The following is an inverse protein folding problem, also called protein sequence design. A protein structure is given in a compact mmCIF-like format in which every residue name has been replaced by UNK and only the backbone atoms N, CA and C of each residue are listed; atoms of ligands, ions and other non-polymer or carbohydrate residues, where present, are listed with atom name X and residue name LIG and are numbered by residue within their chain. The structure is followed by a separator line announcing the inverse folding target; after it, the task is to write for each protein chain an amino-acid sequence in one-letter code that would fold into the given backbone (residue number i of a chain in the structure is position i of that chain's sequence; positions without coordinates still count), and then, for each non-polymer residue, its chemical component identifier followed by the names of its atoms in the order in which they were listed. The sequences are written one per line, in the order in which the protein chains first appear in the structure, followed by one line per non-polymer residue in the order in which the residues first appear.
data_IF_552365883591
#
_entry.id   IF_552365883591
#
_cell.length_a   1.000
_cell.length_b   1.000
_cell.length_c   1.000
_cell.angle_alpha   90.00
_cell.angle_beta   90.00
_cell.angle_gamma   90.00
#
_symmetry.space_group_name_H-M   'P 1'
#
loop_
_entity.id
_entity.type
_entity.pdbx_description
1 polymer ?
#
# COMPACT_ATOMS: atom_id res chain seq x y z
N UNK A 1 15.01 3.17 -7.41
CA UNK A 1 13.60 2.99 -6.85
C UNK A 1 13.32 4.22 -7.44
N UNK A 2 11.77 4.10 -7.88
CA UNK A 2 10.84 5.10 -8.84
C UNK A 2 10.10 5.51 -7.52
N UNK A 3 9.96 6.88 -6.97
CA UNK A 3 9.32 7.23 -6.31
C UNK A 3 9.91 7.23 -4.75
N UNK A 4 10.88 8.16 -3.83
CA UNK A 4 11.31 7.51 -2.48
C UNK A 4 10.69 8.59 -1.62
N UNK A 5 9.49 8.16 -1.46
CA UNK A 5 8.96 8.28 -0.21
C UNK A 5 8.91 7.34 1.19
N UNK A 6 8.21 7.59 1.97
CA UNK A 6 8.47 6.37 3.19
C UNK A 6 8.92 4.93 2.75
N UNK A 7 7.67 4.35 1.57
CA UNK A 7 7.59 3.40 0.62
C UNK A 7 9.14 2.51 0.19
N UNK A 8 9.71 3.58 -0.88
CA UNK A 8 10.70 3.31 -1.49
C UNK A 8 11.71 4.04 -0.99
N UNK A 9 12.06 4.42 -0.15
CA UNK A 9 13.62 5.13 1.12
C UNK A 9 13.25 3.65 2.19
N UNK A 10 12.17 2.78 2.34
CA UNK A 10 12.52 1.85 3.20
C UNK A 10 12.54 0.94 2.00
N UNK A 11 12.54 0.36 0.96
CA UNK A 11 12.74 -0.48 0.23
C UNK A 11 14.75 0.08 0.17
N UNK A 12 15.16 1.01 -0.58
CA UNK A 12 16.35 1.52 -0.82
C UNK A 12 16.89 1.01 0.73
N UNK A 13 16.81 1.75 1.84
CA UNK A 13 17.48 1.20 2.80
C UNK A 13 17.39 -0.29 3.69
N UNK A 14 17.09 -1.01 3.36
CA UNK A 14 16.33 -2.57 3.81
C UNK A 14 17.06 -3.18 2.83
N UNK A 15 17.43 -3.27 1.50
CA UNK A 15 18.32 -3.63 0.37
C UNK A 15 19.59 -3.07 0.50
N UNK A 16 20.26 -2.05 1.14
CA UNK A 16 21.25 -1.76 1.49
C UNK A 16 21.91 -2.59 2.65
N UNK A 17 20.91 -2.77 4.12
CA UNK A 17 20.76 -3.18 5.04
C UNK A 17 21.43 -4.86 4.81
N UNK A 18 20.47 -5.57 3.92
CA UNK A 18 20.21 -6.22 3.81
C UNK A 18 21.83 -7.27 2.89
N UNK A 19 22.47 -6.33 2.63
CA UNK A 19 23.48 -6.51 1.52
C UNK A 19 23.49 -7.28 -0.01
N UNK A 20 21.83 -7.35 -0.43
CA UNK A 20 21.18 -7.87 -1.49
C UNK A 20 21.29 -6.56 -3.00
N UNK A 21 22.13 -5.52 -3.19
CA UNK A 21 22.16 -4.66 -3.65
C UNK A 21 23.53 -3.77 -3.50
N UNK A 22 24.43 -3.86 -5.18
CA UNK A 22 25.71 -2.94 -4.53
C UNK A 22 25.31 -1.39 -4.85
N UNK A 23 24.46 -1.07 -5.73
CA UNK A 23 24.24 0.43 -5.95
C UNK A 23 22.59 0.96 -5.53
N UNK A 24 22.39 1.55 -5.18
CA UNK A 24 20.70 2.33 -4.99
C UNK A 24 20.85 3.70 -5.79
N UNK A 25 20.01 3.44 -6.76
CA UNK A 25 19.31 4.73 -7.48
C UNK A 25 18.09 5.17 -7.19
N UNK A 26 17.69 6.43 -6.99
CA UNK A 26 16.84 6.82 -7.20
C UNK A 26 16.36 8.04 -7.85
N UNK A 27 14.48 8.55 -8.37
CA UNK A 27 14.62 9.27 -8.84
C UNK A 27 12.96 9.54 -7.92
N UNK A 28 12.66 10.94 -7.44
CA UNK A 28 11.58 11.25 -7.38
C UNK A 28 11.44 12.41 -8.10
N UNK A 29 10.10 13.32 -7.96
CA UNK A 29 10.03 14.95 -8.44
C UNK A 29 9.79 15.32 -6.96
N UNK A 30 10.91 16.62 -7.40
CA UNK A 30 10.82 17.03 -6.19
C UNK A 30 11.93 17.36 -5.46
N UNK A 31 12.09 17.23 -4.41
CA UNK A 31 12.89 17.19 -3.51
C UNK A 31 13.57 15.45 -2.89
N UNK A 32 12.17 14.97 -2.85
CA UNK A 32 11.96 13.65 -2.02
C UNK A 32 13.81 12.84 -2.41
N UNK A 33 13.90 12.75 -3.56
CA UNK A 33 15.25 11.88 -4.07
C UNK A 33 16.39 12.28 -3.24
N UNK A 34 16.82 13.98 -3.35
CA UNK A 34 17.98 14.63 -2.70
C UNK A 34 17.99 14.63 -1.49
N UNK A 35 16.67 14.55 -1.11
CA UNK A 35 16.55 14.68 0.73
C UNK A 35 17.37 12.81 0.84
N UNK A 36 16.75 11.83 0.62
CA UNK A 36 16.97 10.72 0.66
C UNK A 36 18.54 10.02 0.43
N UNK A 37 19.29 10.62 -0.94
CA UNK A 37 20.28 10.91 -0.13
C UNK A 37 21.02 11.68 0.02
N UNK A 38 20.95 12.57 0.92
CA UNK A 38 21.60 13.15 2.45
C UNK A 38 21.02 12.45 3.61
N UNK A 39 19.58 11.70 3.60
CA UNK A 39 20.39 10.63 4.41
C UNK A 39 20.68 9.44 4.47
N UNK A 40 21.09 9.30 3.51
CA UNK A 40 22.30 8.04 2.97
C UNK A 40 21.39 6.54 2.52
N UNK A 41 20.22 7.01 2.30
CA UNK A 41 19.04 5.89 1.60
C UNK A 41 19.44 5.86 0.22
N UNK A 42 20.32 6.49 -0.44
CA UNK A 42 20.29 6.24 -2.11
C UNK A 42 21.95 6.03 -1.87
N UNK A 43 22.74 5.75 -3.11
CA UNK A 43 24.14 6.39 -3.58
C UNK A 43 23.83 6.91 -4.55
N UNK A 44 23.06 7.50 -5.28
CA UNK A 44 22.73 8.95 -6.31
C UNK A 44 21.12 8.69 -6.75
N UNK A 45 21.42 10.05 -7.08
CA UNK A 45 19.87 10.56 -7.75
C UNK A 45 20.25 11.00 -8.94
N UNK A 46 19.12 10.11 -9.93
CA UNK A 46 18.58 10.27 -11.28
C UNK A 46 18.00 11.57 -11.62
N UNK A 47 18.19 12.48 -12.69
CA UNK A 47 17.02 13.40 -12.96
C UNK A 47 16.21 13.55 -13.80
N UNK A 48 15.95 11.95 -14.51
CA UNK A 48 14.76 11.42 -15.08
C UNK A 48 14.44 9.89 -14.83
N UNK A 49 13.34 9.50 -14.21
CA UNK A 49 13.26 7.85 -14.63
C UNK A 49 13.91 7.06 -15.77
N UNK A 50 14.04 7.78 -16.92
CA UNK A 50 14.75 7.00 -17.98
C UNK A 50 16.38 6.66 -17.47
N UNK A 51 17.04 7.84 -16.72
CA UNK A 51 18.22 7.67 -16.49
C UNK A 51 18.49 6.67 -15.08
N UNK A 52 17.09 6.49 -14.23
CA UNK A 52 17.23 6.05 -12.53
C UNK A 52 16.90 4.60 -13.28
N UNK A 53 17.04 4.03 -14.56
CA UNK A 53 16.94 2.33 -14.99
C UNK A 53 17.15 2.24 -16.15
N UNK A 54 18.17 2.87 -16.76
CA UNK A 54 19.16 2.46 -17.87
C UNK A 54 20.47 1.38 -17.52
N UNK A 55 20.43 1.29 -16.48
CA UNK A 55 21.59 0.06 -16.15
C UNK A 55 21.13 -0.52 -14.27
N UNK A 56 19.86 -0.81 -14.45
CA UNK A 56 19.28 -1.03 -13.60
C UNK A 56 19.01 -2.50 -13.36
N UNK A 57 19.05 -3.64 -12.62
CA UNK A 57 19.11 -4.84 -12.70
C UNK A 57 17.71 -5.14 -12.12
N UNK A 58 17.44 -4.09 -11.54
CA UNK A 58 15.58 -3.97 -10.74
C UNK A 58 15.37 -2.77 -10.45
N UNK A 59 14.28 -2.56 -11.15
CA UNK A 59 13.56 -1.26 -10.98
C UNK A 59 12.23 -1.45 -9.95
N UNK A 60 12.34 -0.77 -8.57
CA UNK A 60 11.30 -0.56 -8.02
C UNK A 60 10.33 0.36 -8.24
N UNK A 61 8.95 0.17 -8.73
CA UNK A 61 8.32 1.36 -8.52
C UNK A 61 7.45 1.80 -7.52
N UNK A 62 7.72 2.67 -6.64
CA UNK A 62 6.69 3.03 -5.38
C UNK A 62 6.31 4.31 -5.14
N UNK A 63 5.88 5.10 -6.56
CA UNK A 63 5.39 6.05 -6.96
C UNK A 63 3.55 6.09 -7.06
N UNK A 64 2.68 6.78 -6.58
CA UNK A 64 1.71 6.69 -6.26
C UNK A 64 0.90 6.27 -7.40
N UNK A 65 -0.13 5.64 -7.39
CA UNK A 65 -0.60 4.75 -8.04
C UNK A 65 -1.27 5.81 -9.90
N UNK A 66 -1.73 6.51 -9.62
CA UNK A 66 -1.81 7.59 -10.81
C UNK A 66 -0.88 8.06 -11.75
N UNK A 67 0.74 7.52 -11.15
CA UNK A 67 1.69 8.01 -11.78
C UNK A 67 2.51 6.81 -12.78
N UNK A 68 1.75 5.38 -11.96
CA UNK A 68 2.43 4.45 -12.62
C UNK A 68 2.28 4.43 -14.48
N UNK A 69 1.28 4.60 -14.51
CA UNK A 69 0.70 4.18 -16.41
C UNK A 69 1.82 5.05 -17.19
N UNK A 70 1.89 6.19 -17.02
CA UNK A 70 3.11 6.58 -17.90
C UNK A 70 4.21 7.08 -17.19
N UNK A 71 4.68 6.24 -16.16
CA UNK A 71 6.01 5.45 -15.58
C UNK A 71 6.03 4.29 -16.46
N UNK A 72 5.55 3.56 -16.16
CA UNK A 72 5.38 2.22 -17.35
C UNK A 72 6.05 2.38 -18.46
N UNK A 73 5.09 3.36 -19.42
CA UNK A 73 5.03 4.27 -20.87
C UNK A 73 6.69 4.64 -20.96
N UNK A 74 6.93 5.47 -20.11
CA UNK A 74 7.76 6.40 -20.26
C UNK A 74 9.60 5.14 -20.07
N UNK A 75 9.29 4.49 -19.19
CA UNK A 75 10.65 3.22 -19.13
C UNK A 75 10.89 2.31 -20.15
N UNK A 76 10.05 2.04 -21.25
CA UNK A 76 10.46 0.97 -21.98
C UNK A 76 11.27 1.10 -22.33
N UNK A 77 11.62 2.43 -23.58
CA UNK A 77 13.01 2.48 -24.43
C UNK A 77 13.98 2.76 -23.54
N UNK A 78 14.32 2.64 -22.61
CA UNK A 78 15.10 2.60 -21.73
C UNK A 78 15.78 1.97 -20.72
N UNK A 79 15.30 0.69 -20.65
CA UNK A 79 15.05 -0.36 -19.82
C UNK A 79 16.23 -1.38 -20.34
N UNK A 80 17.43 -1.55 -19.63
CA UNK A 80 18.46 -2.17 -19.81
C UNK A 80 17.68 -3.69 -19.80
N UNK A 81 18.97 -4.61 -20.66
CA UNK A 81 18.51 -6.14 -21.41
C UNK A 81 18.37 -7.18 -19.85
N UNK A 82 17.12 -7.69 -19.76
CA UNK A 82 17.02 -8.28 -18.67
C UNK A 82 16.40 -7.39 -17.43
N UNK A 83 16.43 -6.58 -17.06
CA UNK A 83 16.21 -5.76 -16.29
C UNK A 83 14.93 -6.36 -15.76
N UNK A 84 14.87 -6.64 -14.47
CA UNK A 84 13.43 -6.84 -13.90
C UNK A 84 12.91 -5.40 -12.81
N UNK A 85 11.08 -5.52 -12.74
CA UNK A 85 10.34 -4.40 -12.18
C UNK A 85 9.55 -5.16 -11.77
N UNK A 86 9.10 -4.41 -10.69
CA UNK A 86 8.56 -4.87 -9.35
C UNK A 86 7.54 -3.04 -9.03
N UNK A 87 6.38 -3.02 -8.01
CA UNK A 87 5.91 -2.04 -7.48
C UNK A 87 5.75 -2.43 -6.20
N UNK A 88 4.60 -1.24 -5.63
CA UNK A 88 4.33 -1.03 -4.17
C UNK A 88 2.88 -0.65 -3.72
N UNK A 89 2.37 -1.15 -5.06
CA UNK A 89 0.97 -0.16 -5.51
C UNK A 89 -0.04 -1.19 -4.09
N UNK A 90 -0.98 0.05 -3.69
CA UNK A 90 -2.12 -1.07 -2.69
C UNK A 90 -3.05 -1.13 -3.67
N UNK A 91 -3.17 -1.35 -4.77
CA UNK A 91 -4.03 -2.23 -5.92
C UNK A 91 -3.52 -2.82 -6.74
N UNK A 92 -3.66 -3.93 -7.27
CA UNK A 92 -3.26 -4.56 -8.71
C UNK A 92 -3.82 -5.05 -9.87
N UNK A 93 -4.97 -4.93 -9.83
CA UNK A 93 -5.60 -4.86 -11.35
C UNK A 93 -5.63 -4.27 -12.52
N UNK A 94 -5.42 -2.26 -11.74
CA UNK A 94 -5.29 -1.03 -12.90
C UNK A 94 -3.90 -1.55 -13.03
N UNK A 95 -3.02 -1.48 -12.36
CA UNK A 95 -1.67 -1.40 -12.11
C UNK A 95 -0.83 -2.24 -12.97
N UNK A 96 -1.76 -3.84 -12.80
CA UNK A 96 -1.31 -4.79 -13.70
C UNK A 96 -1.79 -4.36 -15.45
N UNK A 97 -2.77 -4.41 -15.59
CA UNK A 97 -3.44 -3.48 -16.72
C UNK A 97 -2.89 -2.37 -17.44
N UNK A 98 -2.19 -1.31 -16.95
CA UNK A 98 -1.60 -0.38 -17.27
C UNK A 98 0.02 -0.50 -17.61
N UNK A 99 0.80 -1.94 -16.78
CA UNK A 99 1.99 -2.51 -17.54
C UNK A 99 1.72 -3.00 -18.24
N UNK A 100 0.87 -3.90 -18.56
CA UNK A 100 0.50 -4.79 -19.69
C UNK A 100 0.31 -3.86 -20.92
N UNK A 101 -0.22 -2.91 -20.80
CA UNK A 101 -0.68 -2.31 -21.89
C UNK A 101 0.96 -1.46 -22.29
N UNK A 102 1.85 -1.23 -21.46
CA UNK A 102 2.56 -0.34 -21.94
C UNK A 102 3.76 -1.21 -21.95
N UNK A 103 4.37 -1.91 -20.97
CA UNK A 103 6.03 -3.07 -21.01
C UNK A 103 5.82 -3.82 -22.76
N UNK A 104 4.71 -3.96 -23.40
CA UNK A 104 5.43 -5.20 -24.29
C UNK A 104 6.16 -6.07 -24.04
N UNK A 105 7.11 -6.87 -24.69
CA UNK A 105 7.78 -7.87 -24.34
C UNK A 105 8.51 -7.45 -22.78
N UNK A 106 8.96 -6.29 -21.98
CA UNK A 106 9.01 -6.37 -21.32
C UNK A 106 8.44 -7.05 -20.22
N UNK A 107 6.89 -7.09 -19.75
CA UNK A 107 5.76 -7.17 -19.10
C UNK A 107 6.18 -8.86 -18.60
N UNK A 108 6.89 -9.60 -19.53
CA UNK A 108 7.53 -10.83 -18.89
C UNK A 108 7.92 -10.80 -17.49
N UNK A 109 9.12 -9.69 -17.69
CA UNK A 109 10.08 -9.24 -16.79
C UNK A 109 9.40 -8.60 -15.29
N UNK A 110 7.91 -8.01 -14.85
CA UNK A 110 7.47 -7.79 -14.40
C UNK A 110 6.24 -8.39 -13.06
N UNK A 111 6.89 -8.52 -12.29
CA UNK A 111 6.22 -8.88 -10.77
C UNK A 111 5.68 -7.92 -9.95
N UNK A 112 4.38 -7.78 -10.12
CA UNK A 112 3.03 -6.74 -9.63
C UNK A 112 3.20 -7.58 -7.98
N UNK A 113 3.77 -6.45 -6.97
CA UNK A 113 3.90 -6.49 -5.89
C UNK A 113 2.89 -5.43 -4.57
N UNK A 114 2.66 -6.44 -3.48
CA UNK A 114 2.20 -4.92 -2.59
C UNK A 114 2.72 -5.28 -1.04
N UNK A 115 4.23 -4.72 -0.68
CA UNK A 115 4.31 -4.77 0.82
C UNK A 115 3.35 -4.21 1.54
N UNK A 116 2.77 -4.90 2.49
CA UNK A 116 1.46 -4.68 3.66
C UNK A 116 2.74 -4.52 4.77
N UNK A 117 3.34 -2.98 4.68
CA UNK A 117 3.51 -2.38 5.18
C UNK A 117 3.73 -0.62 5.21
N UNK A 118 3.41 0.14 5.81
CA UNK A 118 3.27 1.44 5.99
C UNK A 118 3.41 2.10 6.96
N UNK A 119 3.10 3.90 7.48
CA UNK A 119 2.28 4.05 8.52
C UNK A 119 1.95 5.45 7.91
N UNK A 120 0.91 6.35 8.90
CA UNK A 120 0.28 8.03 8.91
C UNK A 120 1.66 8.83 8.28
N UNK A 121 2.74 8.43 8.44
CA UNK A 121 4.19 9.28 8.24
C UNK A 121 4.63 9.64 6.64
N UNK A 122 5.26 10.27 6.47
CA UNK A 122 5.21 10.65 4.69
C UNK A 122 6.69 10.82 4.51
N UNK A 123 7.45 10.96 2.99
CA UNK A 123 8.29 11.51 2.85
C UNK A 123 9.63 10.69 2.89
N UNK A 124 11.07 10.65 2.74
CA UNK A 124 12.02 10.23 2.87
C UNK A 124 12.47 9.83 4.08
N UNK A 125 12.48 10.99 5.26
CA UNK A 125 12.61 11.01 6.70
C UNK A 125 11.60 9.94 7.22
N UNK A 126 10.93 9.18 6.73
CA UNK A 126 10.10 8.54 7.46
C UNK A 126 10.37 6.81 7.42
N UNK A 127 11.46 6.90 6.47
CA UNK A 127 12.07 5.48 5.49
C UNK A 127 12.98 5.04 7.02
N UNK A 128 12.80 3.81 6.70
CA UNK A 128 13.49 2.52 7.93
C UNK A 128 13.91 1.48 6.95
N UNK A 129 15.03 0.59 7.51
CA UNK A 129 15.41 -0.38 6.59
C UNK A 129 14.49 -1.68 7.56
N UNK A 130 13.81 -1.07 9.09
CA UNK A 130 13.55 -2.88 9.30
C UNK A 130 11.42 -2.57 8.68
N UNK A 131 10.92 -1.38 7.92
CA UNK A 131 9.75 -1.29 7.68
C UNK A 131 8.97 -2.82 7.24
N UNK A 132 9.51 -3.83 6.20
CA UNK A 132 9.55 -4.73 5.84
C UNK A 132 9.74 -5.69 6.72
N UNK A 133 10.22 -5.88 7.56
CA UNK A 133 11.01 -7.10 8.98
C UNK A 133 8.99 -7.79 9.01
N UNK A 134 9.55 -8.89 8.96
CA UNK A 134 7.56 -9.79 9.07
C UNK A 134 6.29 -9.11 8.69
N UNK A 135 6.40 -8.39 7.21
CA UNK A 135 5.71 -7.85 7.03
C UNK A 135 4.96 -8.74 5.86
N UNK A 136 3.64 -9.25 6.05
CA UNK A 136 3.27 -9.38 4.75
C UNK A 136 3.78 -8.63 2.98
N UNK A 137 4.50 -9.65 2.59
CA UNK A 137 4.56 -9.30 0.85
C UNK A 137 3.75 -9.75 -0.13
N UNK A 138 2.68 -8.97 -0.55
CA UNK A 138 1.82 -10.01 -1.26
C UNK A 138 2.44 -9.97 -2.99
N UNK A 139 2.38 -10.79 -3.98
CA UNK A 139 2.87 -10.64 -5.19
C UNK A 139 1.91 -11.60 -6.12
N UNK A 140 1.52 -11.03 -7.52
CA UNK A 140 0.41 -11.52 -8.35
C UNK A 140 0.99 -11.83 -9.12
N UNK A 141 1.92 -12.96 -9.52
CA UNK A 141 2.19 -13.62 -10.84
C UNK A 141 1.00 -13.53 -11.85
N UNK A 142 1.24 -12.95 -13.05
CA UNK A 142 0.48 -13.42 -14.00
C UNK A 142 0.72 -14.14 -14.97
N UNK A 143 0.08 -14.80 -15.83
CA UNK A 143 0.58 -15.84 -17.01
C UNK A 143 1.74 -16.12 -17.98
N UNK A 144 1.32 -14.49 -18.24
CA UNK A 144 3.14 -14.24 -18.67
C UNK A 144 4.35 -13.66 -18.15
N UNK A 145 4.30 -13.56 -16.49
CA UNK A 145 5.43 -13.84 -16.24
C UNK A 145 6.46 -14.61 -15.87
N UNK A 146 7.36 -14.33 -16.49
CA UNK A 146 8.36 -15.48 -16.40
C UNK A 146 8.59 -15.88 -15.02
N UNK A 147 9.27 -17.29 -15.06
CA UNK A 147 9.64 -17.99 -13.70
C UNK A 147 10.93 -17.56 -13.11
N UNK A 148 11.76 -16.54 -13.88
CA UNK A 148 12.79 -16.45 -13.68
C UNK A 148 12.40 -15.27 -12.26
N UNK A 149 11.82 -14.02 -12.97
CA UNK A 149 11.39 -12.97 -12.54
C UNK A 149 10.20 -13.14 -11.14
N UNK A 150 9.69 -14.20 -11.34
CA UNK A 150 9.22 -14.48 -10.07
C UNK A 150 10.03 -14.87 -9.04
N UNK A 151 10.95 -15.83 -9.39
CA UNK A 151 12.01 -16.50 -8.25
C UNK A 151 12.49 -14.81 -7.82
N UNK A 152 13.27 -14.16 -8.70
CA UNK A 152 14.20 -13.00 -8.26
C UNK A 152 13.50 -11.95 -7.33
N UNK A 153 12.85 -12.04 -7.83
CA UNK A 153 11.66 -10.51 -7.40
C UNK A 153 11.36 -11.08 -6.14
N UNK A 154 10.70 -12.36 -5.50
CA UNK A 154 9.91 -12.89 -4.40
C UNK A 154 11.46 -13.00 -3.18
N UNK A 155 12.67 -13.58 -4.14
CA UNK A 155 14.15 -13.52 -2.93
C UNK A 155 14.58 -12.27 -2.87
N UNK A 156 14.03 -11.07 -3.63
CA UNK A 156 14.71 -9.85 -3.13
C UNK A 156 13.53 -9.27 -1.91
N UNK A 157 12.05 -9.25 -2.17
CA UNK A 157 11.22 -8.95 -0.90
C UNK A 157 11.43 -9.82 0.22
N UNK A 158 12.04 -11.39 -0.28
CA UNK A 158 12.33 -11.63 1.13
C UNK A 158 13.61 -11.44 1.81
N UNK A 159 14.60 -10.94 1.09
CA UNK A 159 16.02 -10.23 1.68
C UNK A 159 15.67 -9.43 2.22
N UNK A 160 14.34 -8.66 2.36
CA UNK A 160 14.06 -7.40 2.67
C UNK A 160 13.66 -7.75 4.00
N UNK A 161 13.67 -8.84 4.55
CA UNK A 161 12.95 -9.36 5.19
C UNK A 161 11.07 -9.68 5.72
N UNK A 162 10.57 -9.22 4.27
CA UNK A 162 9.39 -9.72 4.19
C UNK A 162 8.48 -11.12 3.77
N UNK A 163 7.91 -11.39 4.47
CA UNK A 163 6.98 -12.70 4.43
C UNK A 163 5.94 -12.92 2.91
N UNK A 164 6.83 -13.27 1.84
CA UNK A 164 5.98 -13.18 0.69
C UNK A 164 5.26 -13.92 0.44
N UNK A 165 4.20 -14.10 -0.20
CA UNK A 165 2.89 -14.81 -0.24
C UNK A 165 2.25 -14.78 -2.26
N UNK A 166 1.74 -15.59 -2.99
CA UNK A 166 1.00 -15.48 -3.72
C UNK A 166 -0.21 -15.19 -3.80
N UNK A 167 -1.22 -14.49 -4.54
CA UNK A 167 -2.54 -14.05 -4.87
C UNK A 167 -2.77 -13.37 -6.02
N UNK A 168 -3.79 -13.79 -6.36
CA UNK A 168 -4.47 -13.87 -7.64
C UNK A 168 -5.07 -12.12 -7.11
N UNK A 169 -4.78 -11.56 -8.68
CA UNK A 169 -5.06 -9.97 -8.47
C UNK A 169 -6.63 -9.53 -8.13
N UNK A 170 -7.42 -10.22 -8.82
CA UNK A 170 -9.01 -9.91 -8.03
C UNK A 170 -9.28 -10.27 -6.99
N UNK A 171 -8.68 -11.32 -6.26
CA UNK A 171 -8.52 -11.78 -5.20
C UNK A 171 -7.73 -10.95 -3.91
N UNK A 172 -6.78 -10.69 -4.44
CA UNK A 172 -6.02 -9.49 -3.57
C UNK A 172 -7.44 -8.28 -3.68
N UNK A 173 -7.43 -7.64 -4.79
CA UNK A 173 -8.24 -6.22 -4.84
C UNK A 173 -9.31 -6.61 -3.70
N UNK A 174 -10.15 -7.53 -3.87
CA UNK A 174 -11.19 -7.63 -2.85
C UNK A 174 -11.03 -7.70 -1.34
N UNK A 175 -9.77 -8.53 -1.08
CA UNK A 175 -9.68 -8.61 0.16
C UNK A 175 -8.81 -7.05 0.52
N UNK A 176 -8.44 -6.81 -0.08
CA UNK A 176 -7.85 -5.26 0.65
C UNK A 176 -8.74 -4.31 0.78
N UNK A 177 -10.01 -4.18 -0.50
CA UNK A 177 -10.84 -3.68 -0.38
C UNK A 177 -11.92 -3.69 1.23
N UNK A 178 -11.89 -5.18 1.53
CA UNK A 178 -12.35 -5.53 3.03
C UNK A 178 -11.36 -5.16 4.04
N UNK A 179 -10.16 -5.34 4.43
CA UNK A 179 -9.51 -5.70 5.12
C UNK A 179 -8.54 -4.15 5.31
N UNK A 180 -8.47 -3.30 4.32
CA UNK A 180 -7.97 -1.98 4.71
C UNK A 180 -8.75 -0.92 4.03
N UNK A 181 -9.15 -0.63 2.45
CA UNK A 181 -9.39 0.36 1.74
C UNK A 181 -10.95 1.06 2.46
N UNK A 182 -11.60 -0.21 2.46
CA UNK A 182 -12.94 0.42 3.53
C UNK A 182 -12.95 0.85 4.88
N UNK A 183 -12.16 0.24 5.64
CA UNK A 183 -11.71 0.66 7.17
C UNK A 183 -11.16 1.67 7.01
N UNK A 184 -10.26 2.50 5.91
CA UNK A 184 -10.13 3.44 5.98
C UNK A 184 -10.83 4.73 5.81
N UNK A 185 -11.89 4.81 4.50
CA UNK A 185 -12.90 5.15 3.97
C UNK A 185 -13.70 6.00 5.85
N UNK A 186 -14.24 4.40 6.13
CA UNK A 186 -15.48 4.10 7.17
C UNK A 186 -14.50 5.48 8.59
N UNK A 187 -12.90 5.28 8.76
CA UNK A 187 -12.46 6.07 9.82
C UNK A 187 -12.27 7.51 9.15
N UNK A 188 -12.00 7.59 8.12
CA UNK A 188 -12.31 9.07 7.43
C UNK A 188 -14.09 10.06 7.29
N UNK A 189 -14.88 9.05 7.52
CA UNK A 189 -15.99 9.55 7.66
C UNK A 189 -16.28 9.82 9.42
N UNK A 190 -15.82 8.50 10.11
CA UNK A 190 -16.21 9.00 11.83
C UNK A 190 -15.00 10.03 12.49
N UNK A 191 -13.97 10.35 11.65
CA UNK A 191 -13.39 11.48 11.97
C UNK A 191 -13.92 13.04 11.54
N UNK A 192 -14.47 13.05 10.45
CA UNK A 192 -15.40 13.86 10.11
C UNK A 192 -16.77 14.19 10.34
N UNK A 193 -17.40 13.03 10.82
CA UNK A 193 -18.18 13.17 11.48
C UNK A 193 -18.43 13.86 12.95
N UNK A 194 -17.21 13.37 13.77
CA UNK A 194 -16.81 14.02 14.81
C UNK A 194 -16.28 15.49 14.93
N UNK A 195 -15.50 16.21 13.98
CA UNK A 195 -15.02 17.11 13.80
C UNK A 195 -16.41 18.35 13.48
N UNK A 196 -17.16 17.99 13.08
CA UNK A 196 -18.41 19.06 12.73
C UNK A 196 -19.91 18.34 13.65
N UNK A 197 -19.45 18.17 14.58
CA UNK A 197 -20.43 17.60 16.03
C UNK A 197 -20.06 18.86 16.70
N UNK A 198 -21.24 18.99 18.16
CA UNK A 198 -20.89 20.12 18.32
C UNK A 198 -20.37 20.25 19.52
N UNK A 199 -19.53 19.06 19.79
CA UNK A 199 -18.72 18.81 20.86
C UNK A 199 -17.22 18.53 20.35
N UNK A 200 -16.76 18.91 19.10
CA UNK A 200 -15.63 18.82 18.60
C UNK A 200 -14.48 18.83 19.16
N UNK A 201 -14.24 20.17 19.99
CA UNK A 201 -13.15 20.41 20.61
C UNK A 201 -12.92 19.44 22.53
N UNK A 202 -14.77 19.14 22.87
CA UNK A 202 -14.36 18.16 24.16
C UNK A 202 -13.96 16.83 23.56
N UNK A 203 -14.66 16.14 22.43
CA UNK A 203 -13.49 15.07 22.16
C UNK A 203 -12.53 15.08 21.90
N UNK A 204 -11.85 16.06 21.40
CA UNK A 204 -10.11 16.38 21.18
C UNK A 204 -9.63 16.09 22.81
N UNK A 205 -9.74 17.08 23.40
CA UNK A 205 -9.59 16.41 24.77
C UNK A 205 -10.16 15.74 25.72
N UNK A 206 -11.00 14.95 25.34
CA UNK A 206 -11.38 13.80 25.81
C UNK A 206 -11.13 12.53 25.43
N UNK A 207 -10.49 12.30 24.43
CA UNK A 207 -10.28 11.13 23.48
C UNK A 207 -9.21 10.15 24.50
N UNK A 208 -9.86 9.12 24.54
CA UNK A 208 -9.19 8.20 25.50
C UNK A 208 -8.57 7.11 24.47
N UNK A 209 -8.14 6.21 25.08
CA UNK A 209 -7.02 5.05 23.97
C UNK A 209 -7.92 4.25 22.60
N UNK A 210 -9.14 4.23 22.94
CA UNK A 210 -10.25 3.81 21.89
C UNK A 210 -10.34 4.18 20.48
N UNK A 211 -10.83 6.07 21.12
CA UNK A 211 -11.14 6.74 20.06
C UNK A 211 -9.52 7.43 19.03
N UNK A 212 -8.33 7.33 19.54
CA UNK A 212 -6.91 7.37 19.29
C UNK A 212 -6.61 6.33 18.40
N UNK A 213 -6.83 4.99 18.93
CA UNK A 213 -6.32 3.77 18.20
C UNK A 213 -7.79 3.42 16.86
N UNK A 214 -8.38 3.88 17.43
CA UNK A 214 -9.31 3.59 15.96
C UNK A 214 -9.69 4.82 15.01
N UNK A 215 -9.28 6.34 15.30
CA UNK A 215 -8.87 6.73 14.37
C UNK A 215 -7.57 7.00 13.91
N UNK A 216 -6.58 6.31 14.34
CA UNK A 216 -5.07 6.55 13.88
C UNK A 216 -4.63 6.40 12.66
N UNK A 217 -5.51 5.52 11.38
CA UNK A 217 -5.13 5.64 10.11
C UNK A 217 -6.38 6.56 9.87
N UNK A 218 -6.91 7.55 10.04
CA UNK A 218 -7.48 8.75 9.90
C UNK A 218 -6.29 10.20 9.56
N UNK A 219 -5.48 9.55 10.45
CA UNK A 219 -4.44 10.97 9.89
C UNK A 219 -3.34 10.44 8.36
N UNK A 220 -3.89 9.68 7.75
CA UNK A 220 -3.55 9.39 6.45
C UNK A 220 -3.26 10.34 5.53
N UNK A 221 -2.76 10.28 4.62
CA UNK A 221 -2.62 11.14 3.20
C UNK A 221 -4.13 11.29 2.70
N UNK A 222 -4.87 12.28 2.19
CA UNK A 222 -6.14 11.89 2.06
C UNK A 222 -6.18 11.98 0.71
N UNK A 223 -4.96 12.77 -0.52
CA UNK A 223 -4.93 12.26 -1.75
C UNK A 223 -4.48 10.73 -2.08
N UNK A 224 -3.49 10.05 -1.33
CA UNK A 224 -3.51 8.66 -1.61
C UNK A 224 -4.57 7.74 -1.37
N UNK A 225 -5.73 8.18 -0.48
CA UNK A 225 -6.75 7.11 -0.20
C UNK A 225 -7.53 7.59 -1.12
N UNK A 226 -7.57 9.11 -1.51
CA UNK A 226 -9.02 8.89 -2.51
C UNK A 226 -8.63 8.25 -3.67
N UNK A 227 -7.30 8.28 -4.23
CA UNK A 227 -6.84 7.46 -5.51
C UNK A 227 -6.69 5.69 -5.14
N UNK A 228 -6.44 5.07 -3.84
CA UNK A 228 -6.66 3.81 -3.82
C UNK A 228 -8.59 3.75 -3.80
N UNK A 229 -8.79 4.60 -3.12
CA UNK A 229 -10.29 4.26 -3.17
C UNK A 229 -11.10 4.10 -4.62
N UNK A 230 -10.75 4.97 -5.55
CA UNK A 230 -11.25 5.44 -6.65
C UNK A 230 -10.88 3.98 -7.19
N UNK A 231 -9.30 4.02 -7.48
CA UNK A 231 -8.99 2.78 -7.97
C UNK A 231 -9.50 1.55 -7.75
N UNK A 232 -9.69 0.98 -6.65
CA UNK A 232 -10.57 -0.05 -6.41
C UNK A 232 -12.23 0.41 -5.69
N UNK A 233 -12.42 0.91 -6.60
CA UNK A 233 -13.76 1.47 -6.20
C UNK A 233 -14.90 0.30 -6.47
N UNK A 234 -15.06 -0.23 -7.38
CA UNK A 234 -16.21 -1.37 -7.00
C UNK A 234 -16.23 -2.37 -6.13
N UNK A 235 -14.68 -2.94 -5.86
CA UNK A 235 -15.18 -3.90 -4.47
C UNK A 235 -15.15 -2.87 -2.94
N UNK A 236 -14.41 -1.70 -2.99
CA UNK A 236 -14.61 -0.63 -1.93
C UNK A 236 -16.46 -0.77 -2.29
N UNK A 237 -17.29 -0.29 -2.88
CA UNK A 237 -18.70 -0.22 -2.80
C UNK A 237 -18.91 -1.36 -2.38
N UNK A 238 -18.91 -2.78 -2.68
CA UNK A 238 -19.24 -3.79 -1.98
C UNK A 238 -19.50 -3.93 -0.84
N UNK A 239 -18.14 -3.57 -0.24
CA UNK A 239 -17.79 -3.85 1.07
C UNK A 239 -18.95 -2.37 1.91
N UNK A 240 -18.95 -1.40 1.61
CA UNK A 240 -19.58 -0.56 1.94
C UNK A 240 -20.92 -0.44 2.02
N UNK A 241 -22.01 -1.50 1.39
CA UNK A 241 -23.37 -2.23 1.21
C UNK A 241 -23.43 -2.85 2.34
N UNK A 242 -22.30 -3.94 2.57
CA UNK A 242 -22.35 -4.61 3.61
C UNK A 242 -22.18 -4.17 4.75
N UNK A 243 -21.17 -3.31 5.14
CA UNK A 243 -21.14 -2.28 6.49
C UNK A 243 -22.49 -1.59 7.10
N UNK A 244 -22.86 -1.09 5.78
CA UNK A 244 -24.21 -0.18 5.91
C UNK A 244 -25.11 -1.31 6.35
N UNK A 245 -25.55 -2.27 5.76
CA UNK A 245 -26.54 -3.05 6.18
C UNK A 245 -26.44 -3.89 7.80
N UNK A 246 -25.16 -3.82 8.20
CA UNK A 246 -25.03 -4.12 9.79
C UNK A 246 -25.08 -3.16 10.51
N UNK A 247 -24.44 -1.95 10.01
CA UNK A 247 -24.53 -0.25 10.78
C UNK A 247 -26.13 -0.45 10.52
N UNK A 248 -27.46 -0.34 9.96
CA UNK A 248 -28.42 -0.13 9.61
C UNK A 248 -29.26 -0.92 11.21
N UNK A 249 -28.97 -2.46 11.09
CA UNK A 249 -29.33 -3.44 12.11
C UNK A 249 -28.90 -3.01 13.70
N UNK A 250 -27.91 -2.30 13.63
CA UNK A 250 -27.33 -1.61 14.97
C UNK A 250 -28.21 -0.59 15.51
N UNK A 251 -28.21 0.32 14.54
CA UNK A 251 -29.12 1.17 14.68
C UNK A 251 -30.47 1.24 14.97
N UNK A 252 -31.04 -0.28 14.30
CA UNK A 252 -32.61 -0.69 14.62
C UNK A 252 -32.96 -1.10 15.75
N UNK A 253 -31.81 -2.02 16.36
CA UNK A 253 -31.69 -2.32 17.58
C UNK A 253 -32.19 -1.60 18.67
N UNK A 254 -30.56 -0.66 18.39
CA UNK A 254 -31.03 0.80 19.52
C UNK A 254 -32.34 1.49 19.54
N UNK A 255 -32.58 2.28 18.45
CA UNK A 255 -34.23 2.66 17.91
C UNK A 255 -34.97 1.84 19.03
N UNK A 256 -35.19 0.27 18.90
CA UNK A 256 -36.11 -0.63 19.62
C UNK A 256 -35.90 -0.68 21.15
N UNK A 257 -34.40 -0.31 21.34
CA UNK A 257 -33.97 -0.76 22.91
C UNK A 257 -34.07 -2.09 22.75
N UNK A 258 -33.81 -2.86 22.08
CA UNK A 258 -33.74 -4.35 22.14
C UNK A 258 -31.98 -5.08 22.34
N UNK A 259 -31.82 -4.66 23.67
CA UNK A 259 -30.53 -5.35 24.34
C UNK A 259 -30.10 -6.73 23.67
N UNK A 260 -31.00 -7.37 23.75
CA UNK A 260 -30.61 -8.65 23.23
C UNK A 260 -30.21 -8.97 21.51
N UNK A 261 -30.95 -8.35 20.87
CA UNK A 261 -30.22 -7.96 19.25
C UNK A 261 -28.87 -7.53 19.56
N UNK A 262 -28.80 -6.71 20.36
CA UNK A 262 -27.43 -5.81 20.43
C UNK A 262 -26.56 -6.66 20.97
N UNK A 263 -26.51 -7.30 21.91
CA UNK A 263 -25.18 -8.53 22.48
C UNK A 263 -25.20 -9.47 21.43
N UNK A 264 -26.63 -9.89 20.67
CA UNK A 264 -25.62 -11.27 19.34
C UNK A 264 -24.91 -10.86 18.38
N UNK A 265 -25.07 -9.33 17.39
CA UNK A 265 -24.35 -8.70 16.89
C UNK A 265 -23.13 -8.61 17.58
N UNK A 266 -22.32 -7.78 18.74
CA UNK A 266 -21.37 -7.31 19.26
C UNK A 266 -20.75 -8.90 19.58
N UNK A 267 -21.07 -10.10 20.36
CA UNK A 267 -20.78 -11.31 20.41
C UNK A 267 -20.24 -11.49 19.14
N UNK A 268 -20.96 -11.90 18.13
CA UNK A 268 -20.30 -12.25 16.86
C UNK A 268 -19.38 -11.54 16.42
N UNK A 269 -18.89 -10.07 16.37
CA UNK A 269 -18.13 -9.01 16.00
C UNK A 269 -16.94 -9.27 16.73
N UNK A 270 -17.04 -9.59 18.28
CA UNK A 270 -16.27 -9.99 19.02
C UNK A 270 -15.44 -11.60 19.22
N UNK A 271 -16.26 -12.57 18.98
CA UNK A 271 -15.95 -13.23 18.56
C UNK A 271 -14.51 -13.86 16.81
N UNK A 272 -14.87 -12.89 15.87
CA UNK A 272 -14.42 -12.93 15.04
C UNK A 272 -12.88 -12.15 15.24
N UNK A 273 -13.25 -11.22 16.36
CA UNK A 273 -11.93 -10.05 16.23
C UNK A 273 -10.66 -10.78 17.13
N UNK A 274 -11.43 -11.77 17.94
CA UNK A 274 -10.85 -12.40 18.65
C UNK A 274 -10.06 -13.25 17.68
N UNK A 275 -9.66 -13.79 16.79
CA UNK A 275 -8.70 -15.16 15.78
C UNK A 275 -7.99 -13.97 15.09
N UNK A 276 -8.13 -12.24 14.71
CA UNK A 276 -6.92 -11.55 14.60
C UNK A 276 -5.73 -11.84 15.51
N UNK A 277 -5.01 -12.75 14.92
CA UNK A 277 -3.62 -12.28 15.50
C UNK A 277 -3.24 -11.39 15.80
N UNK A 278 -1.71 -10.80 16.95
CA UNK A 278 -1.20 -9.77 17.43
C UNK A 278 -0.69 -10.06 16.13
N UNK A 279 0.21 -9.19 15.22
CA UNK A 279 1.06 -9.31 14.61
C UNK A 279 2.26 -8.57 14.73
#
# INVERSE_FOLDING_TARGET
VLGVGLIGGSVAAAARTAGCVDHVIGYAPGDDAREALALGLLDSVADSPAQAVADADLIVLAAPIGALPELFAGLVPHLAPGALLTDCASTKLSTIAAARAALGPAYARYLPAHPIAGSEKHGPQAARAGLFRDAAVIVCPQPETAPQAVARVTAFWSALGGRVSELDADRHDRIFAEVSHWPHAMVFALCAAIARGPWAEDALRMAGGGLRDTSRIGASSAALWADILLDNREPVLERAAAFETELAAILGALRAGDRDALIERFARASAWRSRLRAT
#
